data_IF_961748030605
#
_entry.id   IF_961748030605
#
_cell.length_a   1.000
_cell.length_b   1.000
_cell.length_c   1.000
_cell.angle_alpha   90.00
_cell.angle_beta   90.00
_cell.angle_gamma   90.00
#
_symmetry.space_group_name_H-M   'P 1'
#
loop_
_entity.id
_entity.type
_entity.pdbx_description
1 polymer ?
#
# COMPACT_ATOMS: atom_id res chain seq x y z
N UNK A 1 -1.70 18.75 7.34
CA UNK A 1 -1.50 18.85 8.74
C UNK A 1 -1.42 17.74 8.82
N UNK A 2 -0.74 17.12 8.84
CA UNK A 2 -0.94 15.05 9.47
C UNK A 2 -0.62 15.05 11.11
N UNK A 3 -1.55 14.87 11.52
CA UNK A 3 -1.15 14.62 13.15
C UNK A 3 -0.13 13.17 13.39
N UNK A 4 0.41 13.30 13.93
CA UNK A 4 1.31 12.23 14.78
C UNK A 4 -0.05 11.80 15.40
N UNK A 5 -0.45 10.77 16.09
CA UNK A 5 -0.71 10.34 17.18
C UNK A 5 -0.19 10.52 18.06
N UNK A 6 -0.81 11.21 19.37
CA UNK A 6 -0.87 11.54 20.80
C UNK A 6 0.67 10.72 21.06
N UNK A 7 1.07 9.55 20.85
CA UNK A 7 1.67 8.76 21.16
C UNK A 7 2.83 8.26 20.03
N UNK A 8 3.33 9.37 19.19
CA UNK A 8 4.73 9.43 17.95
C UNK A 8 4.31 8.02 17.16
N UNK A 9 3.45 7.32 17.40
CA UNK A 9 3.41 5.91 15.85
C UNK A 9 3.33 6.80 14.44
N UNK A 10 3.80 5.98 13.49
CA UNK A 10 3.82 5.75 12.31
C UNK A 10 3.02 5.56 11.59
N UNK A 11 2.33 6.05 10.46
CA UNK A 11 1.52 5.91 9.96
C UNK A 11 1.07 5.95 8.19
N UNK A 12 0.26 5.32 7.91
CA UNK A 12 -0.20 5.33 6.46
C UNK A 12 -1.00 6.82 6.39
N UNK A 13 -0.63 7.13 4.75
CA UNK A 13 -1.35 8.77 4.74
C UNK A 13 -2.86 9.18 4.58
N UNK A 14 -2.88 7.63 4.07
CA UNK A 14 -4.85 7.98 3.81
C UNK A 14 -5.36 8.81 4.68
N UNK A 15 -6.30 9.27 4.73
CA UNK A 15 -7.03 10.05 5.61
C UNK A 15 -8.48 9.36 6.06
N UNK A 16 -8.62 9.29 7.08
CA UNK A 16 -9.43 8.46 8.00
C UNK A 16 -10.78 8.95 7.79
N UNK A 17 -10.83 10.21 7.42
CA UNK A 17 -12.18 11.03 6.95
C UNK A 17 -12.81 10.39 5.32
N UNK A 18 -11.92 10.02 4.80
CA UNK A 18 -12.33 9.13 3.45
C UNK A 18 -12.86 7.93 3.81
N UNK A 19 -12.68 7.90 5.13
CA UNK A 19 -13.44 5.73 5.47
C UNK A 19 -14.46 6.49 6.09
N UNK A 20 -15.03 7.72 6.40
CA UNK A 20 -16.36 7.82 7.15
C UNK A 20 -17.64 8.31 6.50
N UNK A 21 -17.13 8.68 5.43
CA UNK A 21 -18.64 9.53 4.71
C UNK A 21 -18.52 8.35 3.43
N UNK A 22 -17.95 7.07 3.58
CA UNK A 22 -18.69 6.43 1.92
C UNK A 22 -18.01 4.81 2.48
N UNK A 23 -18.16 4.47 3.70
CA UNK A 23 -18.21 2.91 4.18
C UNK A 23 -19.34 1.99 3.46
N UNK A 24 -19.96 2.19 2.60
CA UNK A 24 -21.07 1.09 1.74
C UNK A 24 -20.54 1.26 0.32
N UNK A 25 -19.46 2.00 -0.05
CA UNK A 25 -19.16 2.17 -1.31
C UNK A 25 -17.82 1.23 -1.91
N UNK A 26 -18.47 0.28 -2.55
CA UNK A 26 -17.94 -1.01 -2.93
C UNK A 26 -16.50 -0.05 -4.15
N UNK A 27 -15.04 -0.41 -3.77
CA UNK A 27 -14.53 0.14 -4.49
C UNK A 27 -13.43 -1.25 -4.93
N UNK A 28 -13.21 -1.41 -6.60
CA UNK A 28 -12.06 -2.20 -6.97
C UNK A 28 -11.87 -1.93 -8.56
N UNK A 29 -10.94 -2.72 -9.07
CA UNK A 29 -10.90 -2.74 -10.08
C UNK A 29 -11.60 -4.19 -10.87
N UNK A 30 -11.76 -2.87 -12.61
CA UNK A 30 -12.83 -3.81 -13.34
C UNK A 30 -12.31 -5.28 -13.62
N UNK A 31 -10.69 -5.34 -13.51
CA UNK A 31 -10.14 -6.41 -13.68
C UNK A 31 -9.24 -7.19 -12.95
N UNK A 32 -9.41 -8.52 -12.91
CA UNK A 32 -7.84 -9.28 -12.29
C UNK A 32 -6.23 -9.50 -12.34
N UNK A 33 -6.63 -8.52 -14.02
CA UNK A 33 -4.53 -8.65 -14.18
C UNK A 33 -4.65 -6.86 -13.71
N UNK A 34 -3.50 -6.66 -12.97
CA UNK A 34 -3.11 -5.25 -13.13
C UNK A 34 -1.26 -5.22 -13.48
N UNK A 35 -1.20 -4.43 -14.38
CA UNK A 35 -0.44 -4.19 -14.75
C UNK A 35 0.72 -3.32 -14.07
N UNK A 36 1.86 -3.10 -13.33
CA UNK A 36 2.45 -2.12 -12.46
C UNK A 36 3.79 -1.57 -12.62
N UNK A 37 4.30 -0.73 -12.79
CA UNK A 37 5.38 0.37 -13.47
C UNK A 37 6.22 0.48 -12.24
N UNK A 38 7.36 0.78 -11.50
CA UNK A 38 8.15 1.16 -10.73
C UNK A 38 9.01 2.41 -11.32
N UNK A 39 9.01 3.46 -10.50
CA UNK A 39 9.56 4.22 -11.06
C UNK A 39 11.00 4.17 -10.27
N UNK A 40 12.09 4.91 -11.10
CA UNK A 40 13.45 4.66 -10.69
C UNK A 40 13.20 5.41 -9.09
N UNK A 41 13.85 4.58 -7.91
CA UNK A 41 14.01 5.42 -6.68
C UNK A 41 15.32 5.88 -6.36
N UNK A 42 14.76 7.23 -5.69
CA UNK A 42 16.23 7.85 -5.18
C UNK A 42 16.54 7.43 -3.71
N UNK A 43 15.83 6.25 -3.15
CA UNK A 43 15.75 5.58 -2.06
C UNK A 43 16.98 5.30 -1.81
N UNK A 44 17.69 5.26 -1.04
CA UNK A 44 19.22 4.46 -0.29
C UNK A 44 19.07 3.31 0.15
N UNK A 45 18.20 2.40 -1.44
CA UNK A 45 18.30 1.04 -1.60
C UNK A 45 18.54 0.90 -3.12
N UNK A 46 19.12 -0.37 -3.33
CA UNK A 46 19.15 -0.44 -4.60
C UNK A 46 17.96 -0.65 -5.30
N UNK A 47 17.68 0.00 -6.81
CA UNK A 47 16.53 -0.51 -7.56
C UNK A 47 15.96 -1.69 -7.43
N UNK A 48 16.95 -3.13 -7.57
CA UNK A 48 16.83 -4.19 -7.58
C UNK A 48 16.28 -4.69 -6.27
N UNK A 49 16.40 -4.00 -5.27
CA UNK A 49 15.94 -4.50 -3.78
C UNK A 49 14.78 -3.65 -3.61
N UNK A 50 14.47 -2.41 -3.98
CA UNK A 50 13.23 -2.15 -3.95
C UNK A 50 12.68 -2.62 -4.97
N UNK A 51 12.46 -2.92 -6.07
CA UNK A 51 11.47 -3.86 -6.89
C UNK A 51 11.00 -5.11 -6.16
N UNK A 52 12.11 -5.87 -5.51
CA UNK A 52 11.82 -7.15 -5.11
C UNK A 52 11.23 -6.96 -3.53
N UNK A 53 11.09 -5.97 -2.44
CA UNK A 53 10.22 -5.96 -1.80
C UNK A 53 8.90 -5.57 -1.73
N UNK A 54 8.33 -4.71 -3.30
CA UNK A 54 7.36 -4.46 -3.45
C UNK A 54 6.44 -5.77 -4.82
N UNK A 55 7.42 -6.31 -5.05
CA UNK A 55 6.74 -8.20 -5.42
C UNK A 55 6.81 -8.42 -4.29
N UNK A 56 7.33 -9.22 -3.58
CA UNK A 56 7.23 -9.85 -2.38
C UNK A 56 5.89 -9.25 -1.68
N UNK A 57 5.28 -8.16 -1.66
CA UNK A 57 4.29 -7.40 -0.80
C UNK A 57 2.80 -7.49 -1.84
N UNK A 58 3.33 -7.99 -3.61
CA UNK A 58 2.31 -8.21 -3.98
C UNK A 58 1.93 -9.39 -4.21
N UNK A 59 3.19 -10.74 -4.20
CA UNK A 59 2.76 -12.04 -4.12
C UNK A 59 2.07 -12.14 -2.75
N UNK A 60 1.87 -11.49 -1.72
CA UNK A 60 1.40 -11.82 -0.17
C UNK A 60 -0.33 -11.66 -0.53
N UNK A 61 -0.14 -10.75 -1.24
CA UNK A 61 -1.97 -10.36 -1.89
C UNK A 61 -2.50 -11.51 -2.66
N UNK A 62 -1.89 -11.75 -3.82
CA UNK A 62 -2.09 -12.67 -4.92
C UNK A 62 -2.15 -14.37 -4.51
N UNK A 63 -1.51 -14.73 -3.21
CA UNK A 63 -1.67 -15.78 -2.29
C UNK A 63 -3.30 -15.86 -1.66
N UNK A 64 -4.09 -14.88 -1.64
CA UNK A 64 -5.10 -14.89 -0.84
C UNK A 64 -6.35 -14.77 -1.82
N UNK A 65 -6.40 -13.77 -2.67
CA UNK A 65 -6.94 -13.37 -3.61
C UNK A 65 -7.21 -13.71 -5.10
N UNK A 66 -8.45 -13.46 -5.70
CA UNK A 66 -7.96 -13.53 -7.30
C UNK A 66 -7.36 -12.32 -7.83
N UNK A 67 -6.33 -12.11 -7.95
CA UNK A 67 -5.50 -10.80 -8.63
C UNK A 67 -4.02 -10.81 -9.19
N UNK A 68 -3.91 -10.76 -10.03
CA UNK A 68 -2.40 -10.63 -10.69
C UNK A 68 -1.79 -9.45 -10.74
N UNK A 69 -0.56 -9.07 -10.90
CA UNK A 69 0.62 -8.58 -11.49
C UNK A 69 2.02 -8.45 -11.66
N UNK A 70 1.67 -8.05 -12.93
CA UNK A 70 2.37 -7.87 -13.68
C UNK A 70 3.61 -6.67 -14.37
N UNK A 71 4.54 -6.75 -14.16
CA UNK A 71 5.87 -5.41 -14.57
C UNK A 71 5.17 -4.77 -15.65
N UNK A 72 5.30 -3.92 -16.38
CA UNK A 72 5.46 -3.16 -17.52
C UNK A 72 6.23 -2.33 -18.04
N UNK A 73 7.06 -2.03 -19.25
CA UNK A 73 7.93 -0.97 -19.54
C UNK A 73 7.43 0.20 -19.35
N UNK A 74 6.11 0.74 -19.44
CA UNK A 74 6.38 1.94 -19.92
C UNK A 74 4.71 2.62 -18.89
N UNK A 75 4.86 3.70 -18.42
CA UNK A 75 4.43 3.93 -17.07
C UNK A 75 2.86 4.28 -17.99
N UNK A 76 3.09 4.90 -19.13
CA UNK A 76 0.98 4.84 -20.12
C UNK A 76 0.26 3.73 -19.89
N UNK A 77 1.17 2.32 -19.55
CA UNK A 77 0.70 0.94 -19.83
C UNK A 77 0.36 0.78 -18.07
N UNK A 78 0.78 1.42 -17.43
CA UNK A 78 0.53 0.44 -16.02
C UNK A 78 -0.71 1.02 -15.44
N UNK A 79 -1.39 0.65 -15.09
CA UNK A 79 -2.77 0.35 -13.88
C UNK A 79 -2.79 1.00 -12.38
N UNK A 80 -0.93 0.65 -12.25
CA UNK A 80 -0.48 0.76 -10.53
C UNK A 80 0.94 1.36 -10.93
N UNK A 81 1.08 2.85 -10.69
CA UNK A 81 2.32 3.77 -10.65
C UNK A 81 2.79 3.78 -8.90
N UNK A 82 4.13 3.14 -9.36
CA UNK A 82 4.68 2.90 -7.77
C UNK A 82 6.22 4.18 -7.66
N UNK A 83 5.89 5.03 -6.77
CA UNK A 83 6.86 6.16 -7.05
C UNK A 83 7.26 6.71 -5.30
N UNK A 84 8.50 7.24 -5.56
CA UNK A 84 8.62 8.08 -4.14
C UNK A 84 8.44 9.11 -4.23
N UNK A 85 8.29 10.47 -2.99
CA UNK A 85 8.75 11.59 -2.98
C UNK A 85 8.94 12.29 -2.09
N UNK A 86 8.67 13.86 -1.44
CA UNK A 86 9.15 14.16 -0.07
C UNK A 86 8.46 15.50 0.10
N UNK A 87 8.15 15.76 0.92
CA UNK A 87 7.97 17.00 1.66
C UNK A 87 6.30 17.33 1.42
N UNK A 88 5.66 18.58 1.59
CA UNK A 88 4.63 18.72 1.60
C UNK A 88 3.52 18.62 0.19
N UNK A 89 4.41 18.93 -1.20
CA UNK A 89 4.40 19.09 -2.47
C UNK A 89 3.57 17.40 -2.28
N UNK A 90 4.22 16.59 -1.84
CA UNK A 90 3.81 14.69 -2.16
C UNK A 90 3.08 14.68 -1.48
N UNK A 91 2.51 15.06 0.21
CA UNK A 91 1.95 15.13 1.52
C UNK A 91 2.71 14.02 2.12
N UNK A 92 3.97 14.48 2.54
CA UNK A 92 4.40 13.98 3.40
C UNK A 92 5.49 15.08 4.28
N UNK A 93 5.74 14.62 5.72
CA UNK A 93 5.95 15.38 6.68
C UNK A 93 7.24 14.79 7.33
N UNK A 94 8.20 13.99 6.46
CA UNK A 94 9.53 14.16 6.88
C UNK A 94 9.32 12.42 8.05
N UNK A 95 10.91 12.50 8.40
CA UNK A 95 10.75 11.55 8.93
C UNK A 95 9.99 11.37 10.02
N UNK A 96 9.43 9.90 10.30
CA UNK A 96 8.86 9.65 11.55
C UNK A 96 7.77 10.00 11.31
N UNK A 97 6.34 10.31 10.22
CA UNK A 97 5.24 10.72 10.34
C UNK A 97 4.37 9.90 9.21
N UNK A 98 4.10 10.44 8.44
CA UNK A 98 3.43 9.68 7.18
C UNK A 98 4.51 8.85 6.18
N UNK A 99 4.53 7.51 6.65
CA UNK A 99 5.54 6.60 5.78
C UNK A 99 5.31 6.82 4.34
N UNK A 100 4.05 6.25 3.85
CA UNK A 100 3.66 6.05 2.24
C UNK A 100 2.24 6.87 1.94
N UNK A 101 1.65 6.57 1.07
CA UNK A 101 0.37 6.42 0.73
C UNK A 101 -0.03 5.91 -0.79
N UNK A 102 -1.65 5.56 -0.38
CA UNK A 102 -1.74 4.97 -2.12
C UNK A 102 -3.70 5.88 -2.27
N UNK A 103 -3.70 5.85 -3.49
CA UNK A 103 -5.14 5.91 -3.29
C UNK A 103 -6.27 4.61 -4.23
N UNK A 104 -7.36 4.90 -3.37
CA UNK A 104 -8.58 3.75 -3.78
C UNK A 104 -8.56 3.91 -4.97
N UNK A 105 -9.14 2.70 -6.02
CA UNK A 105 -10.36 2.63 -6.75
C UNK A 105 -11.48 3.84 -6.58
N UNK A 106 -11.58 4.64 -7.37
CA UNK A 106 -13.00 5.66 -7.40
C UNK A 106 -14.60 4.93 -7.18
N UNK A 107 -14.19 3.41 -8.14
CA UNK A 107 -15.86 2.95 -8.17
C UNK A 107 -15.41 1.50 -8.11
N UNK A 108 -16.38 0.97 -8.06
CA UNK A 108 -16.56 -0.66 -8.11
C UNK A 108 -15.89 -1.30 -9.41
N UNK A 109 -15.50 -0.49 -10.60
CA UNK A 109 -15.19 -1.34 -12.04
C UNK A 109 -13.91 -0.36 -12.59
N UNK A 110 -13.13 0.00 -11.45
CA UNK A 110 -12.51 0.88 -12.45
C UNK A 110 -11.04 0.17 -12.95
N UNK A 111 -10.73 0.88 -14.07
CA UNK A 111 -9.80 0.86 -14.94
C UNK A 111 -8.72 1.62 -15.30
N UNK A 112 -8.57 3.10 -14.83
CA UNK A 112 -7.87 3.82 -15.37
C UNK A 112 -6.68 3.12 -14.51
N UNK A 113 -5.90 4.20 -13.55
CA UNK A 113 -4.30 4.16 -13.16
C UNK A 113 -4.59 5.16 -11.55
N UNK A 114 -3.71 4.28 -10.70
CA UNK A 114 -3.48 4.36 -9.30
C UNK A 114 -1.99 4.49 -9.09
N UNK A 115 -2.19 5.54 -7.82
CA UNK A 115 -0.80 6.16 -7.77
C UNK A 115 -0.46 5.41 -5.99
N UNK A 116 0.84 4.97 -5.65
CA UNK A 116 1.32 5.10 -4.44
C UNK A 116 2.44 5.44 -4.75
N UNK A 117 2.54 6.07 -3.46
CA UNK A 117 4.11 7.23 -3.06
C UNK A 117 4.84 6.61 -2.02
N UNK A 118 5.95 6.37 -1.49
CA UNK A 118 6.96 6.73 -0.65
C UNK A 118 7.82 7.35 0.02
N UNK A 119 7.84 7.76 1.32
CA UNK A 119 8.58 9.03 1.53
C UNK A 119 9.69 8.84 1.62
N UNK A 120 10.86 9.29 0.96
CA UNK A 120 12.05 9.23 0.55
C UNK A 120 12.90 9.73 2.24
N UNK A 121 12.30 10.25 3.28
CA UNK A 121 12.70 10.74 4.11
C UNK A 121 13.24 9.58 5.16
N UNK A 122 12.32 8.83 5.37
CA UNK A 122 12.09 7.46 5.51
C UNK A 122 13.18 6.13 6.12
N UNK A 123 13.68 6.07 6.99
CA UNK A 123 15.07 4.87 7.10
C UNK A 123 14.22 3.80 6.57
N UNK A 124 14.30 3.37 5.12
CA UNK A 124 14.13 1.89 4.22
C UNK A 124 14.86 0.94 5.01
N UNK A 125 14.15 -0.12 5.58
CA UNK A 125 14.61 -1.90 5.64
C UNK A 125 14.45 -2.52 5.42
N UNK A 126 14.98 -3.53 4.59
CA UNK A 126 14.67 -4.78 4.10
C UNK A 126 14.45 -6.28 5.17
N UNK A 127 15.28 -5.84 6.05
CA UNK A 127 15.58 -7.12 7.40
C UNK A 127 14.85 -6.27 8.62
N UNK A 128 13.91 -7.39 9.63
CA UNK A 128 13.45 -6.93 10.96
C UNK A 128 14.29 -6.62 12.01
N UNK A 129 15.81 -6.98 11.53
CA UNK A 129 16.98 -7.02 12.97
C UNK A 129 17.70 -5.73 12.82
N UNK A 130 16.87 -5.36 11.68
CA UNK A 130 17.78 -3.96 11.45
C UNK A 130 16.41 -2.61 11.89
N UNK A 131 17.07 -1.66 12.67
CA UNK A 131 15.94 -0.30 13.44
C UNK A 131 16.02 0.30 11.85
N UNK A 132 14.76 0.93 11.49
CA UNK A 132 13.56 1.39 10.83
C UNK A 132 12.20 1.04 10.12
N UNK A 133 11.77 0.98 9.28
CA UNK A 133 10.50 0.75 8.41
C UNK A 133 10.79 0.06 7.98
N UNK A 134 10.41 -1.57 7.73
CA UNK A 134 10.18 -2.71 6.94
C UNK A 134 9.27 -1.97 5.81
N UNK A 135 10.00 -2.25 4.50
CA UNK A 135 9.56 -1.44 3.18
C UNK A 135 8.57 -2.40 2.84
N UNK A 136 8.48 -3.66 2.74
CA UNK A 136 7.57 -4.81 2.46
C UNK A 136 6.44 -4.46 2.62
N UNK A 137 6.11 -4.43 4.44
CA UNK A 137 5.31 -3.89 5.04
C UNK A 137 4.61 -2.67 4.50
N UNK A 138 5.07 -1.51 4.52
CA UNK A 138 4.35 -0.58 4.02
C UNK A 138 4.14 -0.80 2.46
N UNK A 139 4.46 -1.12 2.10
CA UNK A 139 4.15 -1.65 0.10
C UNK A 139 3.09 -2.73 0.42
N UNK A 140 3.15 -3.81 1.58
CA UNK A 140 1.35 -4.71 1.14
C UNK A 140 0.20 -3.82 1.93
N UNK A 141 0.54 -2.85 3.10
CA UNK A 141 -0.17 -2.03 3.32
C UNK A 141 -0.68 -1.32 2.24
N UNK A 142 -0.16 -0.33 1.65
CA UNK A 142 -0.54 0.55 0.58
C UNK A 142 -1.39 -0.11 -0.57
N UNK A 143 -0.56 -1.89 -0.69
CA UNK A 143 -1.27 -2.20 -1.80
C UNK A 143 -2.86 -2.65 -1.53
N UNK A 144 -3.08 -2.92 -0.56
CA UNK A 144 -4.49 -3.12 0.06
C UNK A 144 -5.47 -1.74 -0.46
N UNK A 145 -4.79 -0.70 -0.01
CA UNK A 145 -5.56 0.58 -0.97
C UNK A 145 -5.55 0.56 -2.26
N UNK A 146 -4.66 0.40 -2.74
CA UNK A 146 -4.76 0.22 -4.50
C UNK A 146 -5.83 -0.53 -4.84
N UNK A 147 -5.37 -2.03 -4.44
CA UNK A 147 -6.70 -3.01 -4.25
C UNK A 147 -8.29 -2.74 -3.59
N UNK A 148 -8.29 -1.13 -3.05
CA UNK A 148 -9.71 -1.25 -2.55
C UNK A 148 -10.30 -1.07 -1.19
N UNK A 149 -9.60 -1.78 -0.55
CA UNK A 149 -9.37 -2.06 1.11
C UNK A 149 -9.08 -0.31 1.77
N UNK A 150 -9.90 0.08 3.12
CA UNK A 150 -10.19 1.15 3.57
C UNK A 150 -9.38 0.33 4.79
N UNK A 151 -8.72 1.30 5.58
CA UNK A 151 -8.22 0.90 6.90
C UNK A 151 -8.96 -0.08 7.89
N UNK A 152 -8.46 -1.04 8.67
CA UNK A 152 -9.27 -1.84 10.07
C UNK A 152 -9.65 -1.00 11.08
N UNK A 153 -10.27 -1.33 11.75
CA UNK A 153 -10.48 -1.01 12.89
C UNK A 153 -9.64 -2.06 13.71
N UNK A 154 -9.34 -3.94 13.35
CA UNK A 154 -8.68 -4.61 13.81
C UNK A 154 -7.31 -4.27 14.08
N UNK A 155 -6.61 -3.91 15.35
CA UNK A 155 -5.76 -3.24 15.18
C UNK A 155 -4.00 -4.27 14.91
N UNK A 156 -4.60 -5.49 14.48
CA UNK A 156 -3.25 -6.80 14.25
C UNK A 156 -3.50 -7.19 12.69
N UNK A 157 -4.56 -6.68 12.14
CA UNK A 157 -4.55 -6.13 10.70
C UNK A 157 -3.49 -5.87 9.67
N UNK A 158 -3.28 -6.05 8.29
CA UNK A 158 -2.38 -5.44 7.91
C UNK A 158 -2.88 -3.59 7.27
N UNK A 159 -3.95 -4.01 7.31
CA UNK A 159 -4.71 -2.91 6.94
C UNK A 159 -4.76 -1.82 8.32
N UNK A 160 -4.78 -2.11 9.53
CA UNK A 160 -4.78 -1.12 10.42
C UNK A 160 -3.96 -0.08 10.16
N UNK A 161 -4.19 1.30 10.60
CA UNK A 161 -3.89 2.79 10.04
C UNK A 161 -2.54 2.81 10.85
N UNK A 162 -1.70 2.33 11.39
CA UNK A 162 -0.75 2.19 12.53
C UNK A 162 0.43 1.72 11.74
N UNK A 163 1.61 1.58 11.66
CA UNK A 163 2.57 0.61 11.20
C UNK A 163 3.04 -0.29 12.23
N UNK A 164 3.12 -1.48 12.01
CA UNK A 164 3.37 -2.82 12.68
C UNK A 164 4.46 -3.49 12.32
N UNK A 165 5.89 -3.48 12.83
CA UNK A 165 6.97 -4.46 12.01
C UNK A 165 7.10 -5.68 11.73
N UNK A 166 5.87 -6.34 12.90
CA UNK A 166 5.56 -7.73 12.84
C UNK A 166 4.19 -8.20 11.95
N UNK A 167 3.50 -7.37 11.17
CA UNK A 167 2.71 -7.65 10.44
C UNK A 167 2.79 -6.97 8.54
N UNK A 168 3.61 -8.07 7.96
CA UNK A 168 4.02 -7.93 6.80
C UNK A 168 3.11 -9.03 5.79
N UNK A 169 1.75 -9.22 6.53
CA UNK A 169 0.99 -9.81 4.93
C UNK A 169 -0.59 -9.53 5.27
N UNK A 170 -1.33 -9.34 4.32
CA UNK A 170 -2.50 -10.07 4.46
C UNK A 170 -3.13 -11.08 5.90
N UNK A 171 -4.02 -10.86 6.78
CA UNK A 171 -4.46 -11.30 7.92
C UNK A 171 -5.67 -11.96 7.77
N UNK A 172 -5.81 -13.16 8.42
CA UNK A 172 -7.47 -13.91 8.00
C UNK A 172 -8.76 -13.83 8.73
N UNK A 173 -8.59 -12.91 9.74
CA UNK A 173 -9.32 -12.28 10.64
C UNK A 173 -9.78 -11.09 10.29
N UNK A 174 -9.64 -10.28 9.29
CA UNK A 174 -9.64 -8.87 8.38
C UNK A 174 -9.47 -9.23 6.86
N UNK A 175 -8.05 -8.82 6.87
CA UNK A 175 -7.93 -8.22 5.58
C UNK A 175 -8.13 -9.21 4.58
N UNK A 176 -8.36 -10.92 4.46
CA UNK A 176 -8.69 -11.83 4.19
C UNK A 176 -9.71 -11.98 3.48
N UNK A 177 -10.54 -12.30 4.76
CA UNK A 177 -11.99 -11.66 4.35
C UNK A 177 -12.35 -10.67 3.56
N UNK A 178 -11.93 -9.25 3.87
CA UNK A 178 -12.32 -8.39 3.27
C UNK A 178 -12.04 -8.32 1.41
N UNK A 179 -10.77 -8.76 1.16
CA UNK A 179 -10.22 -9.07 -0.31
C UNK A 179 -11.10 -9.77 -1.25
N UNK A 180 -11.46 -11.15 -0.32
CA UNK A 180 -12.04 -12.11 -0.84
C UNK A 180 -13.75 -11.75 -1.11
N UNK A 181 -14.14 -10.88 -0.74
CA UNK A 181 -15.42 -10.17 -0.81
C UNK A 181 -15.21 -9.14 -1.98
N UNK A 182 -14.20 -8.66 -2.10
CA UNK A 182 -13.80 -7.72 -3.42
C UNK A 182 -13.48 -8.59 -4.76
N UNK A 183 -12.55 -9.90 -4.78
CA UNK A 183 -12.64 -10.47 -5.70
C UNK A 183 -12.45 -12.25 -5.82
N UNK A 184 -12.76 -12.46 -4.62
CA UNK A 184 -12.93 -14.17 -4.81
C UNK A 184 -11.37 -14.21 -4.22
N UNK A 185 -11.33 -15.80 -4.19
CA UNK A 185 -10.46 -16.85 -4.18
C UNK A 185 -9.75 -17.72 -5.55
N UNK A 186 -8.48 -17.70 -5.81
CA UNK A 186 -7.91 -17.77 -7.04
C UNK A 186 -8.75 -19.44 -7.43
N UNK A 187 -9.36 -19.82 -8.84
CA UNK A 187 -9.48 -20.78 -8.51
C UNK A 187 -8.53 -22.16 -8.34
#
# INVERSE_FOLDING_TARGET
MYIRDNKGNLRCGLPDALVTTNAKKIRKWGTRDLKYFIKRSDLDLPDSIWSAEIRQAMNSWEAVCDIKFSPCDREGEANIIIDVGQGEQDSFDGQGGTLAWAYLPPNASYTGQLLMKFDIAEFWITSPEKTGVLLENVAAHELGHILGLTHSEVSTALMAPYYNKNVNRPQENDDIERIRSLYGINA
#
